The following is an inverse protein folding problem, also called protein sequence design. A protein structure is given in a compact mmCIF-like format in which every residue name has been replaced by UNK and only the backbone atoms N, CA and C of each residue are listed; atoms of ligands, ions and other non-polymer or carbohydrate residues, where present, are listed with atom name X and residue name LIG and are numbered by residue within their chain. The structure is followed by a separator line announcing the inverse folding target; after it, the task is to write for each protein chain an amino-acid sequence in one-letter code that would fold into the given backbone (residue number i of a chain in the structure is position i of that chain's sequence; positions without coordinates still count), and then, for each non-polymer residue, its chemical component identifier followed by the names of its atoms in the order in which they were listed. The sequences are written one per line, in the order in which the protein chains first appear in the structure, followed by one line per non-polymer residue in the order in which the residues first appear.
data_IF_842649419455
#
_entry.id   IF_842649419455
#
_cell.length_a   1.000
_cell.length_b   1.000
_cell.length_c   1.000
_cell.angle_alpha   90.00
_cell.angle_beta   90.00
_cell.angle_gamma   90.00
#
_symmetry.space_group_name_H-M   'P 1'
#
loop_
_entity.id
_entity.type
_entity.pdbx_description
1 polymer ?
#
# COMPACT_ATOMS: atom_id res chain seq x y z
N UNK A 1 29.75 15.25 -36.81
CA UNK A 1 30.10 15.03 -35.54
C UNK A 1 28.93 14.60 -34.74
N UNK A 2 28.86 13.17 -34.39
CA UNK A 2 27.58 12.59 -34.11
C UNK A 2 28.61 12.75 -32.40
N UNK A 3 27.24 13.04 -31.51
CA UNK A 3 27.13 12.86 -30.32
C UNK A 3 26.18 11.92 -29.45
N UNK A 4 26.62 10.66 -30.15
CA UNK A 4 25.79 9.46 -29.25
C UNK A 4 26.22 9.69 -27.68
N UNK A 5 25.83 10.53 -26.86
CA UNK A 5 25.89 10.10 -25.65
C UNK A 5 25.45 9.06 -24.88
N UNK A 6 26.19 7.71 -25.07
CA UNK A 6 26.03 6.39 -24.27
C UNK A 6 25.28 6.56 -23.11
N UNK A 7 23.73 6.39 -23.33
CA UNK A 7 23.19 5.99 -22.40
C UNK A 7 23.68 4.89 -21.31
N UNK A 8 24.45 5.14 -20.13
CA UNK A 8 24.99 4.12 -19.26
C UNK A 8 23.45 3.82 -18.73
N UNK A 9 23.44 2.38 -18.63
CA UNK A 9 23.12 1.11 -18.41
C UNK A 9 23.08 0.91 -17.03
N UNK A 10 23.23 1.97 -16.70
CA UNK A 10 23.27 1.68 -15.03
C UNK A 10 22.86 0.50 -14.42
N UNK A 11 21.20 -0.11 -14.28
CA UNK A 11 20.48 -1.42 -14.03
C UNK A 11 20.78 -2.73 -14.68
N UNK A 12 21.62 -2.56 -15.42
CA UNK A 12 22.68 -4.14 -16.09
C UNK A 12 23.49 -4.85 -15.36
N UNK A 13 24.24 -3.62 -14.91
CA UNK A 13 25.58 -3.89 -14.10
C UNK A 13 25.73 -4.09 -12.61
N UNK A 14 24.21 -3.71 -11.57
CA UNK A 14 24.18 -3.86 -10.59
C UNK A 14 22.96 -5.62 -10.27
N UNK A 15 23.66 -6.29 -9.54
CA UNK A 15 23.03 -7.27 -9.28
C UNK A 15 21.76 -7.26 -8.41
N UNK A 16 20.49 -7.94 -8.56
CA UNK A 16 19.56 -7.34 -7.94
C UNK A 16 18.96 -8.52 -6.95
N UNK A 17 18.51 -8.22 -5.64
CA UNK A 17 18.32 -9.20 -4.82
C UNK A 17 16.43 -8.86 -5.62
N UNK A 18 15.91 -10.40 -5.58
CA UNK A 18 14.74 -10.84 -5.70
C UNK A 18 13.98 -11.62 -5.03
N UNK A 19 12.45 -10.39 -4.03
CA UNK A 19 12.11 -10.94 -3.34
C UNK A 19 10.49 -11.63 -3.80
N UNK A 20 10.53 -12.92 -4.50
CA UNK A 20 9.25 -13.77 -4.69
C UNK A 20 8.62 -13.88 -3.76
N UNK A 21 6.93 -13.78 -4.33
CA UNK A 21 5.52 -13.49 -3.23
C UNK A 21 4.71 -14.10 -4.24
N UNK A 22 5.01 -15.67 -4.20
CA UNK A 22 3.81 -16.45 -4.98
C UNK A 22 2.45 -16.05 -4.76
N UNK A 23 1.32 -15.75 -5.56
CA UNK A 23 0.06 -15.83 -5.22
C UNK A 23 -0.71 -17.61 -4.84
N UNK A 24 -1.91 -17.24 -4.01
CA UNK A 24 -2.16 -18.95 -3.54
C UNK A 24 -2.03 -19.40 -4.82
N UNK A 25 -1.92 -20.79 -5.05
CA UNK A 25 -2.22 -21.37 -6.51
C UNK A 25 -0.63 -21.63 -7.05
N UNK A 26 -0.25 -23.16 -6.65
CA UNK A 26 0.93 -23.73 -7.05
C UNK A 26 1.23 -23.63 -8.54
N UNK A 27 -0.10 -23.74 -8.99
CA UNK A 27 0.28 -24.37 -10.77
C UNK A 27 0.53 -22.74 -11.78
N UNK A 28 -0.22 -21.60 -10.94
CA UNK A 28 -0.36 -20.35 -11.65
C UNK A 28 0.60 -19.39 -11.11
N UNK A 29 1.73 -19.67 -10.24
CA UNK A 29 2.45 -18.73 -9.22
C UNK A 29 3.87 -19.55 -10.81
N UNK A 30 3.89 -21.14 -10.60
CA UNK A 30 5.26 -21.48 -11.31
C UNK A 30 5.41 -21.07 -12.69
N UNK A 31 4.43 -20.81 -13.44
CA UNK A 31 4.28 -20.51 -14.65
C UNK A 31 4.74 -18.95 -14.86
N UNK A 32 3.92 -18.43 -13.67
CA UNK A 32 4.34 -16.65 -13.78
C UNK A 32 5.47 -17.06 -14.17
N UNK A 33 6.40 -17.36 -12.57
CA UNK A 33 7.92 -17.51 -12.21
C UNK A 33 8.87 -17.58 -13.44
N UNK A 34 8.31 -18.48 -14.46
CA UNK A 34 9.20 -19.15 -15.15
C UNK A 34 9.35 -18.68 -16.75
N UNK A 35 8.01 -17.31 -16.57
CA UNK A 35 7.84 -16.56 -17.54
C UNK A 35 8.74 -15.29 -16.93
N UNK A 36 9.04 -14.77 -16.32
CA UNK A 36 9.40 -13.61 -15.52
C UNK A 36 11.12 -14.11 -15.26
N UNK A 37 11.40 -15.18 -15.04
CA UNK A 37 13.05 -15.65 -15.28
C UNK A 37 13.22 -15.59 -16.97
N UNK A 38 12.73 -16.04 -17.62
CA UNK A 38 12.97 -15.93 -18.94
C UNK A 38 13.33 -14.68 -19.35
N UNK A 39 11.88 -13.58 -19.08
CA UNK A 39 12.56 -12.21 -19.13
C UNK A 39 13.75 -11.87 -18.63
N UNK A 40 14.02 -12.09 -17.38
CA UNK A 40 14.95 -11.47 -16.27
C UNK A 40 16.44 -11.86 -18.03
N UNK A 41 16.40 -13.34 -17.90
CA UNK A 41 17.91 -13.54 -18.59
C UNK A 41 17.64 -13.39 -20.20
N UNK A 42 16.44 -13.27 -21.06
CA UNK A 42 16.70 -12.42 -22.08
C UNK A 42 17.37 -11.17 -22.48
N UNK A 43 17.12 -10.34 -21.07
CA UNK A 43 17.56 -8.86 -21.15
C UNK A 43 19.17 -8.55 -20.26
N UNK A 44 19.75 -9.83 -20.07
CA UNK A 44 20.97 -10.22 -19.49
C UNK A 44 20.98 -9.44 -17.83
N UNK A 45 19.56 -9.81 -17.12
CA UNK A 45 19.44 -9.23 -15.89
C UNK A 45 20.63 -10.07 -14.63
N UNK A 46 21.16 -9.38 -14.30
CA UNK A 46 21.90 -10.50 -13.01
C UNK A 46 21.19 -10.29 -11.44
N UNK A 47 20.57 -11.37 -11.02
CA UNK A 47 19.87 -11.57 -9.95
C UNK A 47 20.02 -12.73 -9.11
N UNK A 48 20.08 -12.51 -8.07
CA UNK A 48 19.99 -13.45 -6.90
C UNK A 48 18.10 -13.87 -6.19
N UNK A 49 17.53 -15.17 -6.31
CA UNK A 49 16.32 -15.32 -5.97
C UNK A 49 16.16 -15.79 -4.51
N UNK A 50 14.77 -15.09 -3.79
CA UNK A 50 14.22 -15.31 -2.42
C UNK A 50 12.83 -15.59 -2.73
N UNK A 51 12.32 -16.91 -2.23
CA UNK A 51 11.13 -16.69 -2.45
C UNK A 51 10.82 -16.97 -1.07
N UNK A 52 9.50 -16.25 -0.73
CA UNK A 52 8.36 -16.17 0.38
C UNK A 52 7.52 -17.58 0.13
N UNK A 53 7.62 -18.00 1.62
CA UNK A 53 6.53 -19.51 2.17
C UNK A 53 5.46 -18.84 2.56
N UNK A 54 5.65 -17.37 2.85
CA UNK A 54 4.27 -16.93 3.79
C UNK A 54 4.14 -15.80 3.88
N UNK A 55 3.40 -14.79 4.22
CA UNK A 55 3.54 -13.46 4.20
C UNK A 55 4.28 -12.71 5.94
N UNK A 56 4.61 -13.53 6.28
CA UNK A 56 5.57 -13.29 7.63
C UNK A 56 6.99 -13.57 7.25
N UNK A 57 7.17 -14.66 6.02
CA UNK A 57 8.96 -14.74 5.65
C UNK A 57 9.58 -13.18 4.72
N UNK A 58 8.38 -12.27 4.65
CA UNK A 58 9.09 -11.47 3.14
C UNK A 58 9.67 -10.65 4.38
N UNK A 59 9.46 -10.38 5.77
CA UNK A 59 10.15 -9.07 6.76
C UNK A 59 11.75 -10.10 6.84
N UNK A 60 11.99 -11.15 7.25
CA UNK A 60 12.99 -12.16 7.02
C UNK A 60 13.70 -11.95 6.29
N UNK A 61 13.65 -11.96 4.77
CA UNK A 61 14.09 -12.41 3.56
C UNK A 61 14.75 -10.87 3.36
N UNK A 62 13.90 -9.67 3.38
CA UNK A 62 14.16 -8.54 3.05
C UNK A 62 16.02 -8.41 3.61
N UNK A 63 15.21 -8.62 5.47
CA UNK A 63 16.42 -8.38 6.46
C UNK A 63 17.95 -9.76 5.74
N UNK A 64 17.71 -10.47 5.21
CA UNK A 64 18.71 -11.47 5.00
C UNK A 64 19.23 -10.66 3.23
N UNK A 65 18.85 -9.98 2.69
CA UNK A 65 18.79 -9.03 1.56
C UNK A 65 20.41 -7.98 1.36
N UNK A 66 19.06 -7.10 2.32
CA UNK A 66 19.85 -5.94 3.17
C UNK A 66 20.89 -5.95 3.51
N UNK A 67 21.16 -7.16 4.71
CA UNK A 67 22.51 -7.56 5.14
C UNK A 67 23.70 -8.45 4.07
N UNK A 68 23.38 -8.90 2.80
CA UNK A 68 24.12 -9.44 2.11
C UNK A 68 24.62 -8.58 1.22
N UNK A 69 24.14 -6.68 1.19
CA UNK A 69 24.61 -5.74 0.59
C UNK A 69 23.45 -5.35 -0.67
N UNK A 70 22.45 -5.99 -0.64
CA UNK A 70 22.20 -5.49 -2.20
C UNK A 70 21.51 -4.44 -1.71
N UNK A 71 21.84 -3.67 -3.06
CA UNK A 71 21.18 -1.73 -3.25
C UNK A 71 20.20 -2.06 -4.16
N UNK A 72 19.77 -2.89 -4.93
CA UNK A 72 19.11 -2.74 -5.91
C UNK A 72 17.76 -3.80 -5.50
N UNK A 73 16.33 -3.78 -4.78
CA UNK A 73 15.76 -5.05 -4.48
C UNK A 73 14.54 -4.77 -4.62
N UNK A 74 14.32 -5.84 -5.80
CA UNK A 74 12.82 -6.06 -6.27
C UNK A 74 11.76 -7.07 -5.71
N UNK A 75 10.90 -6.76 -5.69
CA UNK A 75 9.44 -7.00 -4.82
C UNK A 75 8.62 -7.39 -6.13
N UNK A 76 8.49 -8.80 -6.25
CA UNK A 76 7.81 -9.78 -7.12
C UNK A 76 6.69 -10.34 -6.26
N UNK A 77 5.61 -9.51 -6.24
CA UNK A 77 4.22 -9.27 -5.30
C UNK A 77 3.71 -8.02 -5.37
N UNK A 78 2.71 -8.13 -4.12
CA UNK A 78 1.56 -6.83 -4.42
C UNK A 78 1.91 -6.31 -2.68
N UNK A 79 0.43 -5.29 -3.01
CA UNK A 79 0.61 -4.06 -2.02
C UNK A 79 1.52 -4.52 -0.94
N UNK A 80 0.76 -5.80 -0.08
CA UNK A 80 1.28 -6.13 1.40
C UNK A 80 2.48 -6.34 1.43
N UNK A 81 3.32 -7.07 0.57
CA UNK A 81 4.49 -7.53 0.32
C UNK A 81 5.37 -6.45 -0.14
N UNK A 82 5.25 -5.59 -0.45
CA UNK A 82 5.79 -4.31 -0.82
C UNK A 82 5.77 -3.56 0.44
N UNK A 83 4.71 -3.34 1.17
CA UNK A 83 4.48 -2.78 2.42
C UNK A 83 5.37 -3.46 3.71
N UNK A 84 5.59 -4.63 3.63
CA UNK A 84 6.12 -5.59 4.50
C UNK A 84 7.91 -4.86 4.25
N UNK A 85 8.25 -5.13 3.11
CA UNK A 85 9.10 -4.72 2.53
C UNK A 85 9.66 -3.22 3.04
N UNK A 86 9.02 -2.72 2.93
CA UNK A 86 9.60 -1.16 2.97
C UNK A 86 9.19 -0.82 4.47
N UNK A 87 8.15 -1.72 5.47
CA UNK A 87 8.12 -1.17 7.02
C UNK A 87 9.67 -2.39 7.28
N UNK A 88 10.20 -3.12 6.78
CA UNK A 88 11.17 -3.85 7.20
C UNK A 88 12.93 -2.51 6.84
N UNK A 89 12.62 -2.22 5.68
CA UNK A 89 13.91 -0.89 5.50
C UNK A 89 13.60 0.11 6.03
N UNK A 90 12.06 0.56 6.34
CA UNK A 90 12.38 1.87 7.64
C UNK A 90 13.06 1.41 8.96
N UNK A 91 12.75 0.21 9.41
CA UNK A 91 13.93 0.23 10.60
C UNK A 91 15.47 0.13 10.38
N UNK A 92 15.52 0.13 9.76
CA UNK A 92 16.98 0.25 8.90
C UNK A 92 17.73 1.68 9.28
N UNK A 93 18.93 1.98 9.46
CA UNK A 93 19.91 3.21 9.76
C UNK A 93 19.17 4.37 8.42
N UNK A 94 19.48 5.36 8.38
CA UNK A 94 19.50 6.38 7.04
C UNK A 94 20.53 6.28 6.26
N UNK A 95 21.31 5.94 6.65
CA UNK A 95 22.42 5.87 5.61
C UNK A 95 22.46 4.15 4.60
N UNK A 96 21.59 3.38 5.28
CA UNK A 96 21.37 2.27 4.47
C UNK A 96 20.37 2.39 3.81
N UNK A 97 19.23 3.25 4.24
CA UNK A 97 17.92 3.35 3.18
C UNK A 97 18.08 4.22 2.31
N UNK A 98 19.51 5.21 2.03
CA UNK A 98 19.40 6.10 1.08
C UNK A 98 20.37 5.06 -0.41
N UNK A 99 20.66 3.67 0.47
CA UNK A 99 21.82 3.46 -0.62
C UNK A 99 20.78 2.16 -1.04
N UNK A 100 19.60 2.12 -0.68
CA UNK A 100 18.58 1.05 -1.22
C UNK A 100 17.73 1.17 -2.36
N UNK A 101 17.40 0.82 -3.52
CA UNK A 101 16.58 1.25 -4.12
C UNK A 101 14.82 0.00 -4.24
N UNK A 102 14.32 0.22 -4.24
CA UNK A 102 13.30 -0.55 -4.42
C UNK A 102 12.39 -0.42 -5.40
N UNK A 103 12.43 -1.81 -6.21
CA UNK A 103 11.62 -1.81 -7.30
C UNK A 103 10.48 -3.08 -6.88
N UNK A 104 9.49 -2.54 -7.91
CA UNK A 104 7.74 -3.63 -7.95
C UNK A 104 8.16 -4.36 -8.99
N UNK A 105 7.62 -5.57 -8.95
CA UNK A 105 7.00 -6.42 -10.70
C UNK A 105 5.21 -7.01 -9.60
N UNK A 106 4.13 -6.72 -10.07
CA UNK A 106 2.71 -6.59 -9.83
C UNK A 106 2.73 -7.94 -9.64
N UNK A 107 2.58 -8.93 -8.22
CA UNK A 107 1.97 -10.05 -8.50
C UNK A 107 0.87 -10.24 -7.56
N UNK A 108 0.55 -9.43 -7.07
CA UNK A 108 -0.72 -9.57 -6.10
C UNK A 108 -2.03 -9.80 -6.51
N UNK A 109 -2.59 -9.92 -5.40
CA UNK A 109 -4.21 -9.95 -5.98
C UNK A 109 -4.99 -8.00 -5.85
N UNK A 110 -4.43 -7.50 -5.44
CA UNK A 110 -4.30 -5.92 -5.01
C UNK A 110 -2.78 -5.52 -5.57
N UNK A 111 -3.00 -4.34 -6.24
CA UNK A 111 -1.56 -4.18 -6.91
C UNK A 111 -1.62 -2.33 -6.92
N UNK A 112 -2.21 -1.79 -6.59
CA UNK A 112 -2.54 -0.52 -6.36
C UNK A 112 -2.04 0.70 -6.37
N UNK A 113 -0.62 0.17 -5.78
CA UNK A 113 0.50 1.29 -5.97
C UNK A 113 1.39 0.61 -7.20
N UNK A 114 1.33 -0.39 -8.09
CA UNK A 114 1.65 -0.69 -8.63
C UNK A 114 0.68 0.15 -9.94
N UNK A 115 -0.39 0.13 -10.24
CA UNK A 115 -1.07 0.88 -10.89
C UNK A 115 -1.05 2.29 -10.92
N UNK A 116 -0.73 3.23 -9.73
CA UNK A 116 -0.92 4.04 -9.55
C UNK A 116 0.22 4.83 -10.33
N UNK A 117 1.72 4.21 -10.44
CA UNK A 117 3.04 4.03 -11.13
C UNK A 117 2.86 3.28 -12.72
N UNK A 118 1.98 2.93 -12.96
CA UNK A 118 1.52 2.44 -14.48
C UNK A 118 1.56 1.35 -14.82
N UNK A 119 2.85 0.25 -14.10
CA UNK A 119 2.69 -1.06 -13.94
C UNK A 119 1.87 -1.66 -13.89
N UNK A 120 1.64 -2.85 -15.03
CA UNK A 120 1.31 -3.95 -15.77
C UNK A 120 0.96 -5.17 -14.94
N UNK A 121 0.51 -5.86 -14.51
CA UNK A 121 0.86 -7.54 -14.26
C UNK A 121 0.62 -8.20 -15.18
N UNK A 122 0.42 -7.54 -16.58
CA UNK A 122 0.41 -8.46 -17.54
C UNK A 122 1.19 -8.03 -18.74
N UNK A 123 2.10 -7.22 -18.34
CA UNK A 123 3.60 -7.02 -19.27
C UNK A 123 4.72 -7.00 -18.45
N UNK A 124 4.89 -8.24 -17.84
CA UNK A 124 6.33 -8.37 -17.39
C UNK A 124 7.52 -7.71 -17.49
N UNK A 125 7.38 -7.71 -19.08
CA UNK A 125 8.60 -7.17 -19.98
C UNK A 125 9.03 -6.03 -19.91
N UNK A 126 7.80 -5.43 -20.14
CA UNK A 126 8.14 -3.95 -20.06
C UNK A 126 8.33 -2.76 -18.36
N UNK A 127 7.77 -3.98 -17.50
CA UNK A 127 8.28 -3.62 -16.23
C UNK A 127 9.60 -3.73 -16.07
N UNK A 128 10.22 -4.75 -16.56
CA UNK A 128 11.68 -5.13 -16.36
C UNK A 128 12.49 -4.10 -17.30
N UNK A 129 11.92 -3.79 -18.63
CA UNK A 129 12.58 -2.99 -19.34
C UNK A 129 12.61 -1.44 -18.24
N UNK A 130 11.67 -1.20 -17.90
CA UNK A 130 11.23 0.54 -17.19
C UNK A 130 12.60 -0.42 -15.67
N UNK A 131 12.53 -1.08 -14.79
CA UNK A 131 13.53 -1.35 -13.68
C UNK A 131 14.99 -1.21 -14.39
N UNK A 132 15.42 -1.78 -15.26
CA UNK A 132 16.76 -1.71 -15.86
C UNK A 132 17.39 0.01 -16.15
N UNK A 133 16.20 0.69 -16.58
CA UNK A 133 16.47 2.17 -16.79
C UNK A 133 16.95 2.34 -15.56
N UNK A 134 16.64 1.97 -14.72
CA UNK A 134 17.16 2.45 -13.46
C UNK A 134 16.47 3.61 -13.15
N UNK A 135 15.68 4.07 -13.07
CA UNK A 135 15.42 5.51 -12.61
C UNK A 135 14.55 5.89 -11.51
N UNK A 136 15.30 6.36 -10.79
CA UNK A 136 14.76 6.87 -8.77
C UNK A 136 13.98 7.67 -9.03
N UNK A 137 13.07 7.31 -7.89
CA UNK A 137 12.21 8.50 -7.49
C UNK A 137 12.60 8.39 -5.83
N UNK A 138 12.58 9.39 -5.20
CA UNK A 138 12.23 9.53 -3.54
C UNK A 138 10.76 9.70 -3.25
N UNK A 139 10.54 8.81 -2.81
CA UNK A 139 8.77 8.43 -2.29
C UNK A 139 8.54 8.81 -1.05
N UNK A 140 7.45 9.77 -0.11
CA UNK A 140 6.81 9.57 0.93
C UNK A 140 6.01 8.27 1.48
N UNK A 141 6.20 8.19 2.54
CA UNK A 141 5.86 7.41 2.87
C UNK A 141 4.18 7.94 4.63
N UNK A 142 3.25 7.33 4.15
CA UNK A 142 2.25 7.67 5.81
C UNK A 142 2.88 6.56 6.89
N UNK A 143 3.04 7.08 8.41
CA UNK A 143 3.29 6.58 9.31
C UNK A 143 2.12 6.77 10.44
N UNK A 144 1.51 5.44 10.86
CA UNK A 144 0.61 5.82 12.18
C UNK A 144 1.03 5.02 13.09
N UNK A 145 1.23 5.71 14.14
CA UNK A 145 1.46 5.34 15.23
C UNK A 145 0.29 5.46 16.28
N UNK A 146 0.12 3.73 17.35
CA UNK A 146 -0.27 3.83 18.00
C UNK A 146 0.21 2.89 19.17
N UNK A 147 -0.42 2.71 20.07
CA UNK A 147 -0.25 1.59 21.05
C UNK A 147 -1.03 0.64 21.22
N UNK A 148 -1.01 -0.78 21.37
CA UNK A 148 -1.65 -1.75 21.67
C UNK A 148 -1.90 -1.71 23.02
N UNK A 149 -3.08 -2.41 23.15
CA UNK A 149 -3.95 -3.00 25.19
C UNK A 149 -2.88 -3.64 25.71
N UNK A 150 -1.90 -4.44 25.10
CA UNK A 150 -0.49 -4.67 26.21
C UNK A 150 0.37 -3.84 26.47
N UNK A 151 0.19 -2.46 25.78
CA UNK A 151 1.17 -1.29 26.19
C UNK A 151 2.67 -1.41 25.30
N UNK A 152 2.59 -2.20 24.13
CA UNK A 152 3.23 -2.19 23.01
C UNK A 152 3.32 -0.59 22.11
N UNK A 153 3.78 0.03 21.87
CA UNK A 153 4.04 0.87 21.17
C UNK A 153 4.41 0.60 19.31
N UNK A 154 3.44 1.17 18.29
CA UNK A 154 3.61 0.90 17.12
C UNK A 154 4.07 1.75 16.35
N UNK A 155 4.96 1.71 15.31
CA UNK A 155 5.04 2.34 14.41
C UNK A 155 5.18 1.99 13.14
N UNK A 156 3.44 1.98 12.24
CA UNK A 156 3.53 1.26 10.73
C UNK A 156 3.54 2.23 9.83
N UNK A 157 4.44 2.05 8.93
CA UNK A 157 4.41 2.94 7.56
C UNK A 157 3.67 2.44 6.51
N UNK A 158 2.81 3.00 5.39
CA UNK A 158 2.08 2.63 4.73
C UNK A 158 2.18 3.31 3.59
N UNK A 159 2.14 2.32 2.48
CA UNK A 159 2.51 3.59 0.89
C UNK A 159 1.14 3.58 0.13
N UNK A 160 0.28 3.11 0.57
CA UNK A 160 -1.20 3.27 -0.20
C UNK A 160 -1.84 4.49 1.05
N UNK A 161 -2.47 3.55 1.98
CA UNK A 161 -3.70 4.14 3.17
C UNK A 161 -4.35 3.53 3.96
N UNK A 162 -4.43 4.17 5.38
CA UNK A 162 -4.96 3.53 6.54
C UNK A 162 -6.50 4.02 6.95
N UNK A 163 -7.36 3.34 7.12
CA UNK A 163 -8.90 3.29 7.20
C UNK A 163 -9.44 3.20 8.46
N UNK A 164 -9.70 3.93 8.87
CA UNK A 164 -10.57 4.11 10.08
C UNK A 164 -12.02 3.87 10.05
N UNK A 165 -12.67 2.97 10.54
CA UNK A 165 -14.11 3.17 10.65
C UNK A 165 -14.75 1.60 9.47
N UNK A 166 -15.59 2.10 9.32
CA UNK A 166 -16.30 1.38 8.10
C UNK A 166 -16.00 0.66 7.33
N UNK A 167 -15.06 1.41 6.74
CA UNK A 167 -13.82 1.09 5.53
C UNK A 167 -12.71 -0.57 5.98
N UNK A 168 -12.40 -0.44 7.58
CA UNK A 168 -11.32 -0.75 7.90
C UNK A 168 -12.81 -2.71 7.89
N UNK A 169 -13.56 -2.19 8.61
CA UNK A 169 -14.56 -3.57 8.78
C UNK A 169 -14.90 -4.26 7.35
N UNK A 170 -15.31 -3.98 6.55
CA UNK A 170 -15.32 -4.23 5.02
C UNK A 170 -14.01 -4.88 4.67
N UNK A 171 -13.15 -4.63 5.06
CA UNK A 171 -11.65 -5.06 4.42
C UNK A 171 -11.54 -6.75 5.42
N UNK A 172 -11.84 -6.69 6.89
CA UNK A 172 -11.66 -7.32 8.11
C UNK A 172 -12.63 -8.76 7.29
N UNK A 173 -13.73 -7.99 7.19
CA UNK A 173 -15.11 -9.02 6.82
C UNK A 173 -14.70 -10.16 5.47
N UNK A 174 -14.66 -9.22 4.43
CA UNK A 174 -13.72 -9.31 3.35
C UNK A 174 -12.73 -10.72 3.46
N UNK A 175 -11.55 -10.20 4.23
CA UNK A 175 -10.78 -11.15 4.46
C UNK A 175 -11.07 -12.48 4.99
N UNK A 176 -12.11 -12.41 6.18
CA UNK A 176 -12.46 -13.87 6.52
C UNK A 176 -13.65 -14.68 5.68
N UNK A 177 -14.39 -13.63 5.01
CA UNK A 177 -14.90 -14.44 4.06
C UNK A 177 -14.43 -15.19 3.08
N UNK A 178 -13.41 -14.47 2.50
CA UNK A 178 -12.37 -15.25 1.88
C UNK A 178 -12.01 -16.84 2.12
N UNK A 179 -11.57 -16.49 3.55
CA UNK A 179 -11.01 -17.95 4.55
C UNK A 179 -12.13 -18.97 4.55
N UNK A 180 -13.37 -18.57 4.07
CA UNK A 180 -14.62 -19.22 4.45
C UNK A 180 -15.19 -20.08 3.00
N UNK A 181 -15.38 -18.83 1.99
CA UNK A 181 -16.24 -19.10 0.85
C UNK A 181 -15.09 -19.57 -0.20
N UNK A 182 -14.01 -19.20 -0.16
CA UNK A 182 -12.44 -19.33 -1.24
C UNK A 182 -13.24 -18.32 -2.38
N UNK A 183 -13.80 -17.45 -2.94
CA UNK A 183 -14.23 -16.71 -3.75
C UNK A 183 -14.36 -15.22 -3.64
N UNK A 184 -13.45 -14.48 -4.00
CA UNK A 184 -12.96 -12.97 -3.92
C UNK A 184 -14.28 -12.21 -4.55
N UNK A 185 -14.79 -12.42 -4.99
CA UNK A 185 -16.25 -11.95 -5.34
C UNK A 185 -17.60 -12.36 -4.98
N UNK A 186 -17.84 -13.29 -4.49
CA UNK A 186 -19.26 -13.39 -3.40
C UNK A 186 -18.16 -12.93 -1.91
N UNK A 187 -17.25 -12.69 -1.49
CA UNK A 187 -16.44 -11.95 -0.04
C UNK A 187 -16.99 -10.82 -0.12
N UNK A 188 -16.51 -10.26 -1.41
CA UNK A 188 -16.68 -8.74 -1.46
C UNK A 188 -18.54 -8.45 -1.74
N UNK A 189 -19.47 -9.17 -2.53
CA UNK A 189 -20.71 -8.79 -2.03
C UNK A 189 -21.37 -8.60 -0.91
N UNK A 190 -21.29 -9.76 -0.31
CA UNK A 190 -21.85 -10.36 1.10
C UNK A 190 -20.87 -9.11 1.96
N UNK A 191 -19.79 -8.44 1.97
CA UNK A 191 -19.50 -7.27 2.59
C UNK A 191 -20.11 -5.78 2.06
N UNK A 192 -20.68 -5.77 0.92
CA UNK A 192 -21.39 -4.72 0.58
C UNK A 192 -23.14 -4.65 1.36
N UNK A 193 -23.42 -6.17 1.19
CA UNK A 193 -24.80 -6.41 1.34
C UNK A 193 -24.62 -5.97 2.88
N UNK A 194 -23.87 -6.59 3.39
CA UNK A 194 -23.76 -6.29 5.32
C UNK A 194 -23.40 -4.81 5.61
N UNK A 195 -22.75 -4.00 4.87
CA UNK A 195 -22.49 -2.57 4.66
C UNK A 195 -23.94 -1.86 5.08
N UNK A 196 -24.85 -2.03 3.65
CA UNK A 196 -26.09 -1.33 3.48
C UNK A 196 -27.12 -1.95 5.02
N UNK A 197 -27.29 -2.85 5.68
CA UNK A 197 -27.94 -3.26 7.34
C UNK A 197 -27.22 -3.00 8.22
N UNK A 198 -25.66 -2.88 8.31
CA UNK A 198 -25.77 -2.62 9.78
C UNK A 198 -24.71 -0.81 9.77
N UNK A 199 -25.65 0.16 10.40
CA UNK A 199 -25.33 1.26 10.45
C UNK A 199 -24.18 1.15 11.56
N UNK A 200 -23.08 1.67 11.37
CA UNK A 200 -21.59 1.68 12.10
C UNK A 200 -21.06 3.23 12.17
N UNK A 201 -21.61 4.12 13.37
CA UNK A 201 -21.53 5.21 13.88
C UNK A 201 -20.66 4.87 14.73
N UNK A 202 -19.13 5.50 14.48
CA UNK A 202 -18.08 5.59 15.33
C UNK A 202 -18.16 7.04 16.02
N UNK A 203 -18.04 7.05 17.07
CA UNK A 203 -17.95 8.62 18.09
C UNK A 203 -16.06 8.82 17.65
N UNK A 204 -15.96 9.75 16.70
CA UNK A 204 -14.80 9.73 16.60
C UNK A 204 -13.85 11.13 16.91
N UNK A 205 -12.77 11.62 17.57
CA UNK A 205 -12.43 13.04 17.80
C UNK A 205 -11.49 13.27 16.43
N UNK A 206 -11.04 13.96 15.90
CA UNK A 206 -10.17 14.34 14.70
C UNK A 206 -9.59 15.36 14.80
N UNK A 207 -8.25 15.99 14.84
CA UNK A 207 -7.55 17.21 14.79
C UNK A 207 -7.23 17.40 13.36
N UNK A 208 -7.21 17.95 12.44
CA UNK A 208 -6.75 18.13 11.17
C UNK A 208 -6.45 18.99 10.94
N UNK A 209 -5.52 20.34 10.69
CA UNK A 209 -5.76 21.21 10.30
C UNK A 209 -5.91 22.34 11.28
N UNK A 210 -5.50 22.40 12.81
CA UNK A 210 -6.22 22.48 13.70
C UNK A 210 -7.56 22.71 13.97
N UNK A 211 -8.03 21.92 13.67
CA UNK A 211 -9.54 21.68 13.00
C UNK A 211 -9.96 20.36 14.19
N UNK A 212 -10.52 21.00 15.45
CA UNK A 212 -10.65 19.85 16.28
C UNK A 212 -12.27 19.62 15.99
N UNK A 213 -12.82 18.00 15.55
CA UNK A 213 -13.83 17.48 15.40
C UNK A 213 -14.17 16.07 16.51
N UNK A 214 -15.20 16.65 17.19
CA UNK A 214 -15.67 15.47 17.82
C UNK A 214 -17.19 14.78 17.80
N UNK A 215 -17.30 13.97 16.26
CA UNK A 215 -19.01 14.07 15.75
C UNK A 215 -18.66 12.06 15.53
N UNK A 216 -19.73 12.05 15.35
CA UNK A 216 -20.25 10.64 14.46
C UNK A 216 -19.60 10.33 13.31
N UNK A 217 -18.73 9.68 12.45
CA UNK A 217 -17.95 9.43 11.18
C UNK A 217 -18.26 7.90 11.05
N UNK A 218 -18.25 7.99 9.80
CA UNK A 218 -18.45 6.71 9.56
C UNK A 218 -17.63 5.99 9.03
N UNK A 219 -16.47 7.02 8.41
CA UNK A 219 -14.77 6.25 8.24
C UNK A 219 -14.25 7.58 7.66
N UNK A 220 -12.92 7.36 7.72
CA UNK A 220 -11.93 7.98 7.49
C UNK A 220 -10.63 7.30 6.97
N UNK A 221 -10.39 7.66 5.59
CA UNK A 221 -9.44 7.10 4.95
C UNK A 221 -8.39 8.21 5.00
N UNK A 222 -7.05 7.98 5.26
CA UNK A 222 -5.65 8.95 5.21
C UNK A 222 -4.91 8.12 3.93
N UNK A 223 -4.91 8.78 2.62
CA UNK A 223 -3.76 7.95 1.81
C UNK A 223 -2.22 8.90 1.75
N UNK A 224 -1.87 8.44 1.24
CA UNK A 224 -0.12 8.95 0.85
C UNK A 224 -0.53 8.68 -0.60
N UNK A 225 -1.12 7.18 -1.44
CA UNK A 225 -1.59 7.14 -2.50
C UNK A 225 -3.00 7.04 -2.73
N UNK A 226 -3.32 6.52 -3.81
CA UNK A 226 -4.96 6.61 -4.50
C UNK A 226 -5.44 5.29 -3.65
N UNK A 227 -5.51 5.54 -2.45
CA UNK A 227 -6.15 4.55 -1.63
C UNK A 227 -7.42 3.74 -1.96
N UNK A 228 -7.98 2.95 -2.01
CA UNK A 228 -9.24 1.94 -2.99
C UNK A 228 -9.84 3.43 -3.31
N UNK A 229 -9.40 3.97 -4.44
CA UNK A 229 -10.56 5.34 -4.70
C UNK A 229 -11.27 6.13 -3.83
N UNK A 230 -10.82 6.32 -2.16
CA UNK A 230 -11.80 7.22 -1.54
C UNK A 230 -10.33 8.83 -1.00
N UNK A 231 -9.03 8.31 -1.72
CA UNK A 231 -8.24 9.32 -1.82
C UNK A 231 -7.51 9.63 -3.43
N UNK A 232 -8.50 10.02 -4.29
CA UNK A 232 -8.17 10.27 -5.39
C UNK A 232 -7.11 10.84 -5.85
N UNK A 233 -6.83 12.11 -5.27
CA UNK A 233 -5.89 13.02 -5.30
C UNK A 233 -4.50 13.01 -4.73
N UNK A 234 -4.41 11.69 -3.78
CA UNK A 234 -3.08 11.42 -3.31
C UNK A 234 -2.18 10.84 -4.23
N UNK A 235 -0.92 11.62 -3.81
CA UNK A 235 0.61 11.28 -4.60
C UNK A 235 1.44 11.48 -3.63
N UNK A 236 2.16 10.28 -3.77
CA UNK A 236 3.04 9.79 -2.77
C UNK A 236 4.64 10.35 -2.96
N UNK A 237 4.47 11.51 -3.54
CA UNK A 237 5.84 12.69 -3.32
C UNK A 237 5.25 13.57 -3.42
N UNK A 238 3.82 14.05 -2.78
CA UNK A 238 3.65 15.44 -2.38
C UNK A 238 3.92 16.22 -0.96
N UNK A 239 4.85 15.46 -0.46
CA UNK A 239 4.82 15.77 1.00
C UNK A 239 3.60 16.04 2.21
N UNK A 240 2.65 15.21 1.87
CA UNK A 240 1.26 15.66 2.30
C UNK A 240 0.10 14.53 2.49
N UNK A 241 -0.37 14.16 3.10
CA UNK A 241 -1.68 13.37 3.32
C UNK A 241 -2.97 13.68 2.86
N UNK A 242 -3.53 12.71 1.76
CA UNK A 242 -4.78 13.23 1.25
C UNK A 242 -6.06 12.37 2.65
N UNK A 243 -6.90 13.36 3.43
CA UNK A 243 -8.01 12.60 4.18
C UNK A 243 -9.54 12.77 3.42
N UNK A 244 -10.24 11.80 3.66
CA UNK A 244 -11.14 12.08 3.32
C UNK A 244 -12.34 11.54 4.84
N UNK A 245 -12.63 12.47 5.56
CA UNK A 245 -13.75 12.21 6.35
C UNK A 245 -15.34 11.70 5.69
N UNK A 246 -15.85 10.69 6.32
CA UNK A 246 -17.22 10.41 5.55
C UNK A 246 -18.18 10.63 7.02
N UNK A 247 -19.15 11.57 7.02
CA UNK A 247 -19.84 11.57 8.31
C UNK A 247 -21.17 10.72 7.77
N UNK A 248 -21.98 10.13 8.34
CA UNK A 248 -22.68 9.42 8.59
C UNK A 248 -24.05 9.77 7.36
N UNK A 249 -24.23 9.31 6.22
CA UNK A 249 -25.23 9.71 5.08
C UNK A 249 -26.07 8.59 5.35
N UNK A 250 -27.42 9.98 5.17
CA UNK A 250 -28.89 8.88 5.23
C UNK A 250 -28.79 7.38 3.99
N UNK A 251 -29.73 6.67 4.22
CA UNK A 251 -29.22 5.28 3.66
C UNK A 251 -29.55 5.66 1.91
N UNK A 252 -30.27 6.46 1.65
CA UNK A 252 -30.07 6.63 0.01
C UNK A 252 -29.41 7.04 -0.34
N UNK A 253 -28.11 8.11 0.07
CA UNK A 253 -27.05 8.43 0.04
C UNK A 253 -26.00 7.88 0.10
N UNK A 254 -26.28 6.51 1.03
CA UNK A 254 -25.03 5.48 1.05
C UNK A 254 -24.54 5.03 -0.69
N UNK A 255 -25.66 4.47 -1.36
CA UNK A 255 -26.16 4.43 -2.80
C UNK A 255 -24.79 5.01 -3.95
N UNK A 256 -25.64 6.24 -3.60
CA UNK A 256 -24.93 7.31 -4.12
C UNK A 256 -23.02 7.21 -3.82
N UNK A 257 -23.03 7.16 -3.17
CA UNK A 257 -21.86 7.05 -2.43
C UNK A 257 -20.75 6.29 -2.71
N UNK A 258 -21.50 4.88 -3.04
CA UNK A 258 -21.19 3.54 -3.21
C UNK A 258 -20.50 4.59 -5.39
N UNK A 259 -21.86 4.15 -5.94
CA UNK A 259 -21.58 4.50 -7.53
C UNK A 259 -20.67 5.53 -7.55
N UNK A 260 -20.25 7.03 -6.58
CA UNK A 260 -19.12 7.82 -7.04
C UNK A 260 -18.24 7.39 -6.72
N UNK A 261 -18.04 6.27 -5.53
CA UNK A 261 -16.68 5.61 -5.59
C UNK A 261 -15.95 4.32 -6.61
N UNK A 262 -17.17 4.01 -7.24
CA UNK A 262 -16.57 3.57 -8.51
C UNK A 262 -16.50 3.94 -9.81
N UNK A 263 -17.01 5.38 -10.00
CA UNK A 263 -16.82 6.48 -11.22
C UNK A 263 -15.52 7.31 -10.76
N UNK A 264 -14.92 7.09 -9.51
CA UNK A 264 -13.63 8.14 -9.38
C UNK A 264 -13.98 9.52 -8.73
N UNK A 265 -15.58 9.85 -8.70
CA UNK A 265 -15.49 11.01 -8.11
C UNK A 265 -16.06 11.07 -6.48
N UNK A 266 -15.79 10.17 -6.09
CA UNK A 266 -15.72 10.02 -4.43
C UNK A 266 -16.01 11.46 -3.58
N UNK A 267 -15.15 12.11 -3.88
CA UNK A 267 -15.19 13.03 -3.43
C UNK A 267 -16.35 14.62 -3.15
N UNK A 268 -16.83 14.01 -4.22
CA UNK A 268 -18.21 15.27 -4.67
C UNK A 268 -19.20 14.21 -3.83
N UNK A 269 -19.37 13.81 -2.94
CA UNK A 269 -20.48 12.91 -2.49
C UNK A 269 -20.55 14.54 -1.31
N UNK A 270 -21.67 14.72 -0.73
CA UNK A 270 -21.97 15.83 0.41
C UNK A 270 -21.84 15.27 1.90
N UNK A 271 -21.49 13.88 2.11
CA UNK A 271 -20.96 13.68 3.38
C UNK A 271 -19.82 13.48 3.69
N UNK A 272 -19.08 13.29 2.65
CA UNK A 272 -17.29 13.27 2.19
C UNK A 272 -16.79 14.77 2.25
N UNK A 273 -15.66 14.67 3.49
CA UNK A 273 -14.79 16.05 3.37
C UNK A 273 -13.47 15.50 3.50
N UNK A 274 -12.92 16.40 2.23
CA UNK A 274 -11.95 15.99 1.83
C UNK A 274 -11.11 17.20 2.98
N UNK A 275 -9.57 16.93 3.31
CA UNK A 275 -8.56 17.34 3.92
C UNK A 275 -7.15 17.43 3.16
N UNK A 276 -6.09 17.52 3.12
CA UNK A 276 -5.00 17.56 3.01
C UNK A 276 -4.23 18.27 3.89
N UNK A 277 -2.98 17.22 4.81
CA UNK A 277 -2.36 17.62 5.88
C UNK A 277 -1.17 16.67 5.63
N UNK A 278 -0.28 17.07 6.52
CA UNK A 278 0.76 16.10 7.34
C UNK A 278 0.98 15.59 8.32
N UNK A 279 0.18 16.11 9.41
CA UNK A 279 -0.20 15.81 9.96
C UNK A 279 -1.79 15.39 10.82
N UNK A 280 -2.34 13.96 11.25
CA UNK A 280 -3.21 14.42 11.96
C UNK A 280 -3.39 13.28 13.26
N UNK A 281 -4.30 13.61 14.30
CA UNK A 281 -4.79 12.71 15.26
C UNK A 281 -6.09 12.25 15.34
N UNK A 282 -6.12 10.73 15.42
CA UNK A 282 -7.77 10.29 15.60
C UNK A 282 -7.83 9.33 16.91
N UNK A 283 -8.85 9.70 17.68
CA UNK A 283 -9.52 8.73 18.86
C UNK A 283 -10.72 8.64 18.40
N UNK A 284 -10.63 6.86 18.36
CA UNK A 284 -12.00 5.77 18.82
C UNK A 284 -11.91 5.11 19.02
N UNK A 285 -12.32 4.30 20.33
CA UNK A 285 -12.39 3.19 21.19
C UNK A 285 -12.51 1.84 20.25
N UNK A 286 -13.41 2.08 19.09
CA UNK A 286 -14.62 1.27 18.64
C UNK A 286 -14.13 1.21 17.57
N UNK A 287 -13.86 1.69 16.54
CA UNK A 287 -13.57 1.88 15.17
C UNK A 287 -12.38 1.28 15.27
N UNK A 288 -12.17 0.28 13.99
CA UNK A 288 -11.28 -0.74 13.54
C UNK A 288 -10.35 0.00 12.95
N UNK A 289 -9.13 -0.40 12.45
CA UNK A 289 -8.09 0.49 11.73
C UNK A 289 -7.36 -0.33 11.15
N UNK A 290 -7.34 -0.34 9.32
CA UNK A 290 -6.83 -1.32 8.53
C UNK A 290 -5.47 -0.39 7.88
N UNK A 291 -4.20 -0.66 7.43
CA UNK A 291 -3.23 -0.20 7.24
C UNK A 291 -2.54 -0.48 5.95
N UNK A 292 -2.91 -0.81 4.56
CA UNK A 292 -2.63 -1.31 3.28
C UNK A 292 -2.98 -2.40 3.35
N UNK A 293 -4.24 -2.77 3.52
CA UNK A 293 -4.92 -4.30 4.21
C UNK A 293 -5.11 -4.83 4.79
N UNK A 294 -3.80 -4.61 5.73
CA UNK A 294 -3.73 -5.12 7.23
C UNK A 294 -4.81 -4.29 8.48
N UNK A 295 -4.88 -5.69 9.59
CA UNK A 295 -5.53 -4.77 10.85
C UNK A 295 -4.19 -4.37 11.78
N UNK A 296 -4.52 -2.94 12.29
CA UNK A 296 -3.82 -2.77 13.19
C UNK A 296 -4.09 -3.64 14.39
N UNK A 297 -2.84 -3.93 15.16
CA UNK A 297 -2.95 -5.30 16.22
C UNK A 297 -3.62 -4.57 17.69
N UNK A 298 -4.98 -4.89 18.04
CA UNK A 298 -5.51 -4.77 19.26
C UNK A 298 -5.33 -3.10 19.89
N UNK A 299 -5.21 -2.19 19.51
CA UNK A 299 -5.14 -0.66 19.04
C UNK A 299 -6.03 0.00 20.45
N UNK A 300 -5.38 0.51 21.16
CA UNK A 300 -5.96 1.67 22.20
C UNK A 300 -7.21 2.30 21.83
N UNK A 301 -6.95 2.53 20.53
CA UNK A 301 -8.21 3.80 20.21
C UNK A 301 -7.45 4.96 20.01
N UNK A 302 -5.88 5.50 19.96
CA UNK A 302 -5.39 6.86 19.93
C UNK A 302 -4.32 6.58 19.28
N UNK A 303 -4.75 7.43 17.66
CA UNK A 303 -3.54 7.55 16.91
C UNK A 303 -2.88 8.71 16.34
N UNK A 304 -2.08 9.08 16.24
CA UNK A 304 -1.33 9.94 15.12
C UNK A 304 -0.80 9.23 14.21
N UNK A 305 -0.96 9.97 12.72
CA UNK A 305 -0.52 9.81 11.62
C UNK A 305 -0.30 10.86 10.76
N UNK A 306 1.26 10.82 10.37
CA UNK A 306 1.96 11.57 10.01
C UNK A 306 2.72 11.52 8.50
N UNK A 307 3.26 12.13 7.52
CA UNK A 307 3.83 12.07 6.56
C UNK A 307 5.25 11.98 6.67
N UNK A 308 5.87 11.00 6.25
CA UNK A 308 7.27 10.91 6.11
C UNK A 308 7.84 11.25 4.56
N UNK A 309 8.40 12.36 4.24
CA UNK A 309 8.91 12.77 3.16
C UNK A 309 10.16 12.41 2.18
N UNK A 310 9.99 11.57 1.24
CA UNK A 310 10.97 11.41 0.43
C UNK A 310 11.98 10.01 1.23
N UNK A 311 11.32 9.57 2.13
CA UNK A 311 12.42 8.37 2.92
C UNK A 311 12.55 7.29 2.25
N UNK A 312 11.80 6.52 0.86
CA UNK A 312 12.49 5.68 0.32
C UNK A 312 12.73 5.65 -1.02
N UNK A 313 13.73 5.39 -2.02
CA UNK A 313 14.15 5.66 -3.26
C UNK A 313 13.35 4.43 -4.00
N UNK A 314 12.41 4.96 -4.91
CA UNK A 314 11.81 3.61 -5.55
C UNK A 314 12.26 3.96 -7.00
N UNK A 315 11.99 2.64 -7.99
CA UNK A 315 12.22 2.74 -9.05
C UNK A 315 10.86 2.71 -9.71
N UNK A 316 10.46 3.85 -10.57
CA UNK A 316 9.82 4.14 -11.56
C UNK A 316 9.65 4.04 -12.87
N UNK A 317 8.52 3.98 -14.24
CA UNK A 317 8.57 3.89 -15.41
C UNK A 317 9.26 5.03 -15.66
N UNK A 318 9.44 5.15 -17.27
CA UNK A 318 9.55 6.00 -17.73
C UNK A 318 8.39 6.90 -18.02
#
# INVERSE_FOLDING_TARGET
MNSEQGVMNYGQDMRWGLLYCPKKGIHESSRRWSRLKRTLDERGVRYDFVQSESADSVERLMTMLLRNGYKTIVIVGGDSALNDAVNCLMREVREVRETVHLGLIPNGVVNDFARYWGFDERNDAQTVDWLICHRVRKIDLGCISYDSKNGTHHDRYFLNCVNIGLTADIMHLRRQARKLLGSSHLAFLSSLVLMLFHRHDYKMHLNVNYEDTCRSVMTVCIGNARGYGQTPSAVPYSGMLDVSVVYNPPGRQLLEGLWLLFTGRFLNHSSVHPYRTRELTCESSKARVGIDGRMAEQPTGQYRIRIEPEVINFLIPE
#
